data_IF_051894655487
#
_entry.id   IF_051894655487
#
_cell.length_a   1.000
_cell.length_b   1.000
_cell.length_c   1.000
_cell.angle_alpha   90.00
_cell.angle_beta   90.00
_cell.angle_gamma   90.00
#
_symmetry.space_group_name_H-M   'P 1'
#
loop_
_entity.id
_entity.type
_entity.pdbx_description
1 polymer ?
#
# COMPACT_ATOMS: atom_id res chain seq x y z
N UNK A 1 46.04 7.32 5.75
CA UNK A 1 45.76 6.41 4.59
C UNK A 1 44.14 6.73 4.39
N UNK A 2 44.80 7.73 3.09
CA UNK A 2 43.32 8.12 2.45
C UNK A 2 42.71 6.55 1.28
N UNK A 3 41.80 7.21 0.91
CA UNK A 3 41.52 6.33 -0.02
C UNK A 3 40.63 7.26 -1.73
N UNK A 4 41.65 6.50 -2.60
CA UNK A 4 41.64 6.93 -4.00
C UNK A 4 40.12 7.41 -4.89
N UNK A 5 39.66 8.92 -4.99
CA UNK A 5 38.76 8.49 -5.87
C UNK A 5 38.75 7.93 -7.43
N UNK A 6 38.54 7.50 -7.88
CA UNK A 6 37.79 7.23 -9.20
C UNK A 6 36.87 8.26 -10.25
N UNK A 7 37.40 8.99 -10.90
CA UNK A 7 37.20 9.63 -12.10
C UNK A 7 36.40 8.73 -13.02
N UNK A 8 35.21 8.81 -13.32
CA UNK A 8 34.50 7.80 -14.16
C UNK A 8 34.36 8.95 -15.45
N UNK A 9 34.48 9.13 -16.82
CA UNK A 9 34.63 10.19 -17.36
C UNK A 9 33.36 9.56 -18.07
N UNK A 10 32.64 10.85 -18.78
CA UNK A 10 31.46 10.71 -19.94
C UNK A 10 32.21 11.02 -21.13
N UNK A 11 31.71 10.09 -21.94
CA UNK A 11 32.02 9.96 -23.10
C UNK A 11 30.74 10.32 -23.42
N UNK A 12 30.54 11.92 -24.49
CA UNK A 12 29.78 12.06 -25.34
C UNK A 12 30.18 11.26 -26.90
N UNK A 13 28.75 11.25 -27.26
CA UNK A 13 28.41 10.47 -28.64
C UNK A 13 27.72 11.80 -29.12
N UNK A 14 28.54 12.06 -30.43
CA UNK A 14 27.73 13.19 -31.14
C UNK A 14 27.36 11.61 -32.39
N UNK A 15 26.02 11.97 -32.14
CA UNK A 15 24.99 11.01 -33.29
C UNK A 15 24.83 12.36 -34.66
N UNK A 16 25.40 12.03 -35.75
CA UNK A 16 25.30 12.60 -37.06
C UNK A 16 23.83 12.28 -37.84
N UNK A 17 23.36 13.91 -38.30
CA UNK A 17 21.99 13.64 -38.63
C UNK A 17 21.79 13.81 -40.37
N UNK A 18 21.36 12.20 -40.51
CA UNK A 18 21.17 12.22 -41.55
C UNK A 18 20.16 12.74 -41.98
N UNK A 19 19.91 13.59 -43.28
CA UNK A 19 18.59 13.97 -43.59
C UNK A 19 18.25 13.63 -44.88
N UNK A 20 17.42 12.41 -44.94
CA UNK A 20 16.55 11.78 -46.44
C UNK A 20 15.59 12.25 -47.14
N UNK A 21 15.87 12.98 -48.11
CA UNK A 21 14.39 14.09 -48.44
C UNK A 21 13.65 12.74 -49.46
N UNK A 22 12.93 12.12 -49.48
CA UNK A 22 11.85 10.73 -49.99
C UNK A 22 10.55 11.83 -50.49
N UNK A 23 9.74 11.57 -51.66
CA UNK A 23 9.19 12.16 -51.93
C UNK A 23 7.76 11.12 -51.73
N UNK A 24 6.88 11.96 -51.28
CA UNK A 24 5.68 11.37 -51.44
C UNK A 24 5.22 9.43 -51.54
N UNK A 25 4.64 9.90 -49.87
CA UNK A 25 3.64 8.66 -49.49
C UNK A 25 2.74 9.03 -48.50
N UNK A 26 1.40 8.98 -49.02
CA UNK A 26 -0.34 9.41 -48.08
C UNK A 26 0.42 8.68 -47.21
N UNK A 27 0.84 9.36 -46.11
CA UNK A 27 0.49 8.59 -44.50
C UNK A 27 -0.85 8.71 -43.94
N UNK A 28 -1.41 7.55 -43.92
CA UNK A 28 -2.80 6.94 -43.53
C UNK A 28 -2.31 6.94 -42.40
N UNK A 29 -2.77 8.72 -41.41
CA UNK A 29 -2.56 8.59 -39.91
C UNK A 29 -3.70 7.46 -39.32
N UNK A 30 -3.31 6.25 -38.78
CA UNK A 30 -4.15 5.18 -38.21
C UNK A 30 -3.72 6.04 -37.17
N UNK A 31 -5.81 6.49 -36.99
CA UNK A 31 -5.44 7.26 -35.18
C UNK A 31 -5.28 6.29 -34.37
N UNK A 32 -4.67 6.03 -33.81
CA UNK A 32 -4.38 5.19 -32.62
C UNK A 32 -5.55 5.71 -31.65
N UNK A 33 -6.83 5.25 -31.23
CA UNK A 33 -7.58 5.37 -30.19
C UNK A 33 -6.67 5.25 -28.84
N UNK A 34 -6.57 6.26 -28.37
CA UNK A 34 -5.82 5.83 -27.13
C UNK A 34 -6.85 5.29 -25.99
N UNK A 35 -6.47 3.78 -25.61
CA UNK A 35 -7.33 3.14 -24.69
C UNK A 35 -8.07 4.31 -23.72
N UNK A 36 -9.51 4.31 -23.39
CA UNK A 36 -10.35 4.88 -22.69
C UNK A 36 -9.89 4.13 -21.61
N UNK A 37 -9.54 4.84 -20.66
CA UNK A 37 -8.82 4.01 -19.02
C UNK A 37 -10.11 3.74 -17.99
N UNK A 38 -10.09 2.56 -18.01
CA UNK A 38 -10.71 1.40 -17.21
C UNK A 38 -11.13 2.31 -16.39
N UNK A 39 -12.31 2.64 -15.59
CA UNK A 39 -12.81 3.06 -14.10
C UNK A 39 -12.37 1.96 -13.22
N UNK A 40 -11.77 2.61 -11.77
CA UNK A 40 -10.91 2.16 -10.85
C UNK A 40 -12.39 1.97 -10.08
N UNK A 41 -12.57 0.72 -9.86
CA UNK A 41 -13.49 0.17 -9.23
C UNK A 41 -13.06 0.44 -7.26
N UNK A 42 -13.42 1.94 -6.92
CA UNK A 42 -13.23 2.34 -5.72
C UNK A 42 -13.83 1.91 -4.75
N UNK A 43 -15.18 1.51 -5.15
CA UNK A 43 -16.71 0.52 -4.33
C UNK A 43 -15.78 -0.63 -3.61
N UNK A 44 -15.38 -1.62 -4.77
CA UNK A 44 -14.34 -2.75 -4.58
C UNK A 44 -13.36 -2.56 -3.43
N UNK A 45 -12.54 -2.06 -3.62
CA UNK A 45 -11.37 -1.61 -3.16
C UNK A 45 -11.81 -1.20 -1.45
N UNK A 46 -12.71 -0.28 -1.04
CA UNK A 46 -13.31 0.26 -0.08
C UNK A 46 -13.94 -1.30 0.84
N UNK A 47 -14.30 -1.95 -0.19
CA UNK A 47 -15.19 -3.58 0.86
C UNK A 47 -13.89 -4.13 0.60
N UNK A 48 -12.94 -4.14 -0.01
CA UNK A 48 -11.80 -5.24 0.69
C UNK A 48 -10.76 -4.97 1.62
N UNK A 49 -10.64 -3.09 1.72
CA UNK A 49 -10.42 -2.69 3.00
C UNK A 49 -10.81 -3.01 4.26
N UNK A 50 -11.81 -2.64 4.09
CA UNK A 50 -13.17 -3.15 5.38
C UNK A 50 -13.04 -4.97 5.93
N UNK A 51 -12.50 -5.39 4.86
CA UNK A 51 -12.09 -6.85 5.75
C UNK A 51 -10.62 -7.10 5.90
N UNK A 52 -9.95 -6.14 5.97
CA UNK A 52 -8.82 -5.61 7.19
C UNK A 52 -9.15 -6.55 8.66
N UNK A 53 -10.58 -5.96 8.86
CA UNK A 53 -11.24 -6.40 9.81
C UNK A 53 -12.52 -7.41 9.77
N UNK A 54 -12.43 -8.23 10.80
CA UNK A 54 -13.35 -9.14 11.30
C UNK A 54 -14.06 -8.83 11.99
N UNK A 55 -15.93 -9.45 12.21
CA UNK A 55 -16.48 -9.27 13.61
C UNK A 55 -16.98 -10.78 14.06
N UNK A 56 -15.60 -11.22 14.95
CA UNK A 56 -16.01 -12.89 15.06
C UNK A 56 -17.19 -12.96 16.13
N UNK A 57 -17.95 -11.89 16.86
CA UNK A 57 -18.86 -12.20 17.63
C UNK A 57 -19.13 -10.50 17.56
N UNK A 58 -20.68 -10.49 17.62
CA UNK A 58 -21.60 -9.31 17.37
C UNK A 58 -21.36 -7.78 18.35
N UNK A 59 -20.22 -6.50 17.56
CA UNK A 59 -20.09 -5.80 17.93
C UNK A 59 -18.53 -5.63 18.80
N UNK A 60 -17.72 -6.75 18.12
CA UNK A 60 -16.56 -7.07 18.59
C UNK A 60 -15.57 -7.32 17.29
N UNK A 61 -14.88 -6.14 16.72
CA UNK A 61 -14.14 -6.02 15.71
C UNK A 61 -12.17 -6.91 15.76
N UNK A 62 -12.05 -7.78 15.07
CA UNK A 62 -10.80 -7.88 15.43
C UNK A 62 -9.75 -7.91 14.12
N UNK A 63 -8.14 -7.44 13.71
CA UNK A 63 -8.00 -7.72 12.52
C UNK A 63 -7.92 -8.77 12.03
N UNK A 64 -8.09 -9.26 10.58
CA UNK A 64 -8.29 -10.43 9.85
C UNK A 64 -6.85 -11.26 10.28
N UNK A 65 -5.64 -10.81 10.75
CA UNK A 65 -4.24 -11.61 11.03
C UNK A 65 -4.82 -12.41 12.33
N UNK A 66 -5.66 -12.24 13.67
CA UNK A 66 -5.85 -12.28 14.59
C UNK A 66 -6.19 -14.20 14.66
N UNK A 67 -6.57 -14.45 13.52
CA UNK A 67 -7.11 -16.10 13.64
C UNK A 67 -5.93 -17.26 12.52
N UNK A 68 -5.77 -18.27 12.29
CA UNK A 68 -5.08 -18.72 12.03
C UNK A 68 -5.46 -19.06 10.23
N UNK A 69 -6.19 -17.85 9.66
CA UNK A 69 -6.35 -17.74 8.59
C UNK A 69 -5.62 -16.16 7.50
N UNK A 70 -4.27 -16.13 7.94
CA UNK A 70 -3.51 -15.32 7.11
C UNK A 70 -3.77 -15.08 5.56
N UNK A 71 -3.75 -16.29 5.18
CA UNK A 71 -4.36 -16.26 3.59
C UNK A 71 -5.49 -15.34 3.45
N UNK A 72 -6.66 -15.48 4.04
CA UNK A 72 -7.88 -14.78 3.89
C UNK A 72 -8.03 -13.37 4.17
N UNK A 73 -6.71 -12.71 4.47
CA UNK A 73 -6.65 -11.34 4.81
C UNK A 73 -6.19 -10.73 3.39
N UNK A 74 -6.84 -9.32 3.14
CA UNK A 74 -6.62 -8.78 1.74
C UNK A 74 -5.19 -8.52 1.78
N UNK A 75 -3.82 -8.57 1.95
CA UNK A 75 -2.74 -8.17 2.23
C UNK A 75 -2.17 -8.98 1.02
N UNK A 76 -1.30 -7.98 0.27
CA UNK A 76 0.04 -8.09 -0.72
C UNK A 76 0.98 -9.31 -0.31
N UNK A 77 1.63 -9.97 -0.50
CA UNK A 77 2.80 -10.68 0.39
C UNK A 77 3.74 -9.93 0.91
N UNK A 78 4.00 -8.87 0.71
CA UNK A 78 4.88 -7.82 1.17
C UNK A 78 4.75 -7.50 2.55
N UNK A 79 3.26 -6.91 2.50
CA UNK A 79 2.60 -6.30 3.78
C UNK A 79 2.59 -7.23 4.73
N UNK A 80 2.18 -9.01 4.45
CA UNK A 80 2.11 -10.08 5.44
C UNK A 80 4.05 -10.55 5.54
N UNK A 81 4.76 -10.39 5.01
CA UNK A 81 5.95 -9.95 5.18
C UNK A 81 6.71 -9.79 6.00
N UNK A 82 6.21 -8.11 5.53
CA UNK A 82 6.44 -6.91 6.92
C UNK A 82 5.56 -7.27 8.06
N UNK A 83 4.31 -7.13 8.31
CA UNK A 83 4.25 -7.44 9.62
C UNK A 83 4.88 -8.62 10.17
N UNK A 84 4.78 -9.96 9.45
CA UNK A 84 5.83 -11.27 10.20
C UNK A 84 6.79 -10.70 10.70
N UNK A 85 7.98 -10.19 9.86
CA UNK A 85 9.29 -9.54 10.56
C UNK A 85 9.10 -8.55 12.08
N UNK A 86 8.27 -7.69 11.97
CA UNK A 86 7.54 -6.98 12.89
C UNK A 86 6.55 -7.79 14.02
N UNK A 87 6.54 -8.37 13.94
CA UNK A 87 5.81 -9.16 15.19
C UNK A 87 7.11 -10.13 15.12
N UNK A 88 8.05 -10.87 14.90
CA UNK A 88 9.06 -11.74 15.19
C UNK A 88 10.02 -11.23 16.27
N UNK A 89 9.91 -9.53 15.84
CA UNK A 89 10.92 -9.02 16.77
C UNK A 89 10.26 -8.21 17.85
N UNK A 90 9.22 -8.66 18.35
CA UNK A 90 8.04 -8.45 19.56
C UNK A 90 7.89 -6.81 19.44
N UNK A 91 7.96 -6.38 17.81
CA UNK A 91 7.52 -4.93 17.89
C UNK A 91 6.28 -4.59 18.39
N UNK A 92 5.09 -5.22 18.01
CA UNK A 92 3.87 -5.39 18.67
C UNK A 92 3.49 -5.58 20.46
N UNK A 93 4.82 -6.01 20.93
CA UNK A 93 4.63 -6.04 22.15
C UNK A 93 4.18 -4.57 22.76
N UNK A 94 3.01 -4.56 23.97
CA UNK A 94 3.36 -4.02 24.83
C UNK A 94 3.62 -3.53 26.00
N UNK A 95 4.63 -4.32 26.83
CA UNK A 95 5.63 -4.33 27.47
C UNK A 95 7.16 -3.51 26.70
N UNK A 96 8.02 -3.48 27.97
CA UNK A 96 9.07 -3.08 28.05
C UNK A 96 9.89 -3.54 26.89
N UNK A 97 10.51 -3.17 25.77
CA UNK A 97 10.92 -3.34 24.54
C UNK A 97 10.04 -2.83 23.39
N UNK A 98 8.66 -3.25 23.54
CA UNK A 98 7.58 -2.94 22.29
C UNK A 98 7.73 -1.70 22.02
N UNK A 99 7.20 -1.37 20.82
CA UNK A 99 6.81 -0.27 20.35
C UNK A 99 5.01 0.18 19.96
N UNK A 100 4.43 -0.56 20.06
CA UNK A 100 3.08 -0.41 19.79
C UNK A 100 2.42 -1.52 21.14
N UNK A 101 1.31 -1.03 21.55
CA UNK A 101 0.02 -1.33 22.51
C UNK A 101 -0.40 -2.80 21.76
N UNK A 102 -0.60 -3.24 20.93
CA UNK A 102 -1.19 -4.03 20.36
C UNK A 102 -0.84 -4.28 18.26
N UNK A 103 -2.07 -4.98 17.99
CA UNK A 103 -1.28 -5.19 16.13
C UNK A 103 -1.66 -3.71 16.13
N UNK A 104 -1.18 -3.62 14.32
CA UNK A 104 -0.55 -2.59 13.57
C UNK A 104 -2.20 -2.15 12.51
N UNK A 105 -2.95 -3.22 12.58
CA UNK A 105 -4.49 -2.99 11.80
C UNK A 105 -5.14 -2.29 12.78
N UNK A 106 -5.89 -3.08 14.32
CA UNK A 106 -6.27 -2.50 15.16
C UNK A 106 -6.06 -1.68 16.25
N UNK A 107 -4.55 -1.35 15.98
CA UNK A 107 -3.77 -0.60 17.07
C UNK A 107 -4.29 -1.13 18.66
N UNK A 108 -4.97 -2.38 18.64
CA UNK A 108 -5.30 -2.78 20.02
C UNK A 108 -4.73 -4.15 20.70
N UNK A 109 -4.86 -4.81 21.29
CA UNK A 109 -4.25 -5.74 21.77
C UNK A 109 -5.72 -6.64 21.83
N UNK A 110 -6.59 -6.42 22.48
CA UNK A 110 -8.29 -6.92 22.12
C UNK A 110 -9.44 -6.27 21.35
N UNK A 111 -8.67 -6.31 20.18
CA UNK A 111 -9.49 -5.76 18.90
C UNK A 111 -10.56 -4.23 19.42
N UNK A 112 -11.63 -3.90 18.62
CA UNK A 112 -12.41 -2.81 18.84
C UNK A 112 -13.86 -3.27 18.69
N UNK A 113 -14.33 -2.29 20.03
CA UNK A 113 -15.99 -2.53 20.22
C UNK A 113 -16.80 -1.58 18.97
N UNK A 114 -16.08 -1.16 18.10
CA UNK A 114 -16.86 -0.16 17.40
C UNK A 114 -16.42 -0.63 15.73
N UNK A 115 -17.90 -1.31 15.18
CA UNK A 115 -17.14 -1.10 13.76
C UNK A 115 -16.38 -0.21 12.94
N UNK A 116 -15.16 -0.67 11.89
CA UNK A 116 -14.64 0.63 11.30
C UNK A 116 -15.76 0.95 10.46
N UNK A 117 -15.08 1.68 9.85
CA UNK A 117 -15.95 2.88 8.49
C UNK A 117 -15.12 3.52 7.88
N UNK A 118 -15.34 3.40 6.58
CA UNK A 118 -14.73 4.56 5.43
C UNK A 118 -14.68 5.81 6.09
N UNK A 119 -13.74 6.60 5.79
CA UNK A 119 -13.54 7.87 5.60
C UNK A 119 -13.77 8.54 4.55
N UNK A 120 -12.76 8.02 3.79
CA UNK A 120 -12.61 8.76 2.27
C UNK A 120 -12.00 7.32 1.57
N UNK A 121 -12.03 7.47 0.24
CA UNK A 121 -11.04 6.30 -0.46
C UNK A 121 -11.64 7.40 -2.14
N UNK A 122 -9.80 7.50 -2.13
CA UNK A 122 -9.59 8.29 -3.59
C UNK A 122 -8.47 6.99 -4.57
N UNK A 123 -9.03 6.90 -5.77
CA UNK A 123 -8.49 6.61 -6.94
C UNK A 123 -7.07 7.15 -6.95
N UNK A 124 -5.56 6.79 -7.45
CA UNK A 124 -4.81 7.27 -8.01
C UNK A 124 -4.46 6.89 -9.06
N UNK A 125 -3.62 7.86 -9.83
CA UNK A 125 -3.53 8.17 -11.23
C UNK A 125 -2.57 6.78 -11.99
N UNK A 126 -2.21 5.47 -10.72
CA UNK A 126 -1.28 4.64 -10.87
C UNK A 126 -2.70 3.57 -10.97
N UNK A 127 -4.17 3.58 -10.67
CA UNK A 127 -5.19 2.58 -10.67
C UNK A 127 -4.89 2.22 -8.95
N UNK A 128 -4.14 2.77 -8.37
CA UNK A 128 -4.35 2.52 -6.82
C UNK A 128 -5.83 3.28 -6.03
N UNK A 129 -5.92 2.26 -5.00
CA UNK A 129 -6.94 3.29 -4.32
C UNK A 129 -6.83 3.64 -2.88
N UNK A 130 -6.58 4.68 -2.32
CA UNK A 130 -6.08 4.95 -1.27
C UNK A 130 -7.23 4.82 -0.20
N UNK A 131 -7.49 4.29 0.78
CA UNK A 131 -8.88 4.06 1.83
C UNK A 131 -8.52 4.39 2.96
N UNK A 132 -9.03 5.46 3.40
CA UNK A 132 -8.90 5.97 4.72
C UNK A 132 -10.08 5.46 6.07
N UNK A 133 -9.49 4.94 7.02
CA UNK A 133 -10.45 3.81 7.87
C UNK A 133 -10.01 4.60 9.37
N UNK A 134 -11.72 4.76 10.20
CA UNK A 134 -11.62 4.84 11.42
C UNK A 134 -12.09 3.91 12.20
N UNK A 135 -10.84 3.66 12.97
CA UNK A 135 -10.89 2.27 13.85
C UNK A 135 -11.73 2.33 14.93
N UNK A 136 -11.09 3.45 16.15
CA UNK A 136 -12.37 3.94 17.01
C UNK A 136 -11.69 5.19 17.40
N UNK A 137 -12.67 5.86 18.07
CA UNK A 137 -12.59 7.28 18.00
C UNK A 137 -11.01 7.75 18.84
N UNK A 138 -10.27 6.86 20.03
CA UNK A 138 -9.41 7.14 20.39
C UNK A 138 -7.81 6.74 19.51
N UNK A 139 -8.46 5.91 18.70
CA UNK A 139 -7.24 5.43 17.97
C UNK A 139 -7.07 5.97 17.00
N UNK A 140 -5.76 6.39 16.49
CA UNK A 140 -5.58 6.96 14.79
C UNK A 140 -5.99 6.37 13.70
N UNK A 141 -6.44 6.48 12.55
CA UNK A 141 -6.93 6.42 11.48
C UNK A 141 -6.26 5.22 10.75
N UNK A 142 -6.73 4.23 10.18
CA UNK A 142 -5.68 3.37 9.32
C UNK A 142 -5.86 3.70 7.99
N UNK A 143 -5.12 4.07 7.03
CA UNK A 143 -4.60 4.16 5.53
C UNK A 143 -4.32 2.78 4.95
N UNK A 144 -5.21 2.30 4.01
CA UNK A 144 -4.94 1.01 3.05
C UNK A 144 -4.65 1.53 1.78
N UNK A 145 -3.62 1.50 1.29
CA UNK A 145 -3.17 1.60 -0.39
C UNK A 145 -3.40 0.38 -0.76
N UNK A 146 -4.80 0.25 -1.26
CA UNK A 146 -5.31 -0.71 -2.31
C UNK A 146 -4.88 -1.04 -3.61
N UNK A 147 -4.61 -2.01 -3.96
CA UNK A 147 -4.08 -2.50 -5.38
C UNK A 147 -5.02 -3.59 -5.98
N UNK A 148 -5.02 -3.44 -7.42
CA UNK A 148 -5.31 -4.70 -8.13
C UNK A 148 -4.44 -5.64 -8.45
N UNK A 149 -4.24 -7.00 -7.87
CA UNK A 149 -4.33 -7.96 -7.86
C UNK A 149 -4.25 -9.12 -8.22
N UNK A 150 -4.31 -10.03 -9.26
CA UNK A 150 -4.60 -11.44 -9.98
C UNK A 150 -6.49 -11.51 -9.27
N UNK A 151 -7.41 -10.13 -10.30
CA UNK A 151 -8.48 -9.67 -9.98
C UNK A 151 -9.26 -10.05 -8.43
N UNK A 152 -8.13 -9.17 -7.67
CA UNK A 152 -8.46 -9.06 -6.06
C UNK A 152 -7.36 -7.88 -5.86
N UNK A 153 -8.71 -6.84 -4.96
CA UNK A 153 -8.05 -5.56 -4.47
C UNK A 153 -7.36 -6.69 -3.27
N UNK A 154 -5.98 -6.15 -3.12
CA UNK A 154 -4.74 -6.18 -2.08
C UNK A 154 -4.69 -5.24 -0.56
N UNK A 155 -4.19 -5.36 -0.40
CA UNK A 155 -3.86 -4.02 0.55
C UNK A 155 -1.87 -4.17 0.33
N UNK A 156 -1.24 -2.94 -0.69
CA UNK A 156 -0.09 -2.86 -0.60
C UNK A 156 0.69 -2.06 0.11
N UNK A 157 0.30 -1.28 1.31
CA UNK A 157 0.63 -0.66 2.12
C UNK A 157 -0.29 -0.54 3.54
N UNK A 158 -0.01 0.01 4.13
CA UNK A 158 -0.74 0.17 5.42
C UNK A 158 -0.08 1.33 5.73
N UNK A 159 -0.99 2.39 6.53
CA UNK A 159 -0.34 3.20 7.92
C UNK A 159 -0.84 3.70 8.55
N UNK A 160 -0.64 3.61 9.37
CA UNK A 160 -1.28 4.26 11.17
C UNK A 160 -0.77 5.48 11.57
N UNK A 161 -2.06 6.20 11.21
CA UNK A 161 -1.79 7.83 11.88
C UNK A 161 -1.57 8.56 10.13
N UNK A 162 -0.34 9.44 10.48
CA UNK A 162 -0.04 10.59 10.02
C UNK A 162 1.37 10.61 10.07
N UNK A 163 2.10 11.28 8.86
CA UNK A 163 4.06 11.33 8.71
C UNK A 163 4.59 10.19 8.71
N UNK A 164 6.12 10.81 8.62
CA UNK A 164 7.04 9.90 7.77
C UNK A 164 7.50 8.32 8.33
N UNK A 165 6.47 8.58 9.37
CA UNK A 165 6.96 6.65 10.18
C UNK A 165 5.19 6.04 10.09
N UNK A 166 3.90 6.66 9.45
CA UNK A 166 2.89 6.24 9.26
C UNK A 166 2.82 5.02 8.45
N UNK A 167 3.59 4.68 7.34
CA UNK A 167 3.67 3.53 6.49
C UNK A 167 4.40 2.11 7.37
N UNK A 168 3.87 1.29 7.05
CA UNK A 168 4.35 -0.46 7.60
C UNK A 168 5.97 -0.99 7.14
N UNK A 169 6.10 0.06 6.09
CA UNK A 169 7.05 -0.22 5.63
C UNK A 169 8.84 0.73 6.07
N UNK A 170 8.19 1.59 7.32
CA UNK A 170 9.59 2.58 7.93
C UNK A 170 10.17 1.63 8.83
N UNK A 171 11.01 2.26 8.88
CA UNK A 171 12.14 1.29 9.96
C UNK A 171 11.48 1.25 11.20
N UNK A 172 10.92 1.79 11.84
CA UNK A 172 9.92 2.27 13.00
C UNK A 172 8.28 2.88 12.63
N UNK A 173 7.30 2.49 12.15
CA UNK A 173 6.50 2.32 11.70
C UNK A 173 5.60 2.89 13.12
N UNK A 174 4.68 3.66 12.83
CA UNK A 174 3.64 4.06 14.08
C UNK A 174 2.83 2.97 13.84
N UNK A 175 1.79 3.10 15.20
CA UNK A 175 0.67 1.95 15.78
C UNK A 175 -0.86 2.63 15.69
#
# INVERSE_FOLDING_TARGET
MLPTMKLIRSLLSVGAVVAVVGCGAATVTSGASSPTPVPVDVAGAQRAALTLFREPTPGWWVPCLTTDNYAACPLSASVKARLNDLSSTNYFYSGPGGHCAGDFISNSTNGIFKAPAVLSAVAESNGNVTVVIQRATMIPTLTAVMAMENDRWLATDLASGSGPSASIFSPKPNC
#
